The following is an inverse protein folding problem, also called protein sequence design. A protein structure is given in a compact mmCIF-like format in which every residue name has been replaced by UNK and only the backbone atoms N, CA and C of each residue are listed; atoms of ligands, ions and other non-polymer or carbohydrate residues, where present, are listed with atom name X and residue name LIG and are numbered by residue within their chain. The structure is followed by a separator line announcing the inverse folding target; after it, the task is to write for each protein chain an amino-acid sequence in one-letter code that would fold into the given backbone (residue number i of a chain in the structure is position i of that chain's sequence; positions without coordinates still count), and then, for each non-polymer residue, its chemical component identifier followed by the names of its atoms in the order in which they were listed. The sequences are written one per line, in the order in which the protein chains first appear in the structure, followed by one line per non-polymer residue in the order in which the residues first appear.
data_IF_004830448903
#
_entry.id   IF_004830448903
#
_cell.length_a   1.000
_cell.length_b   1.000
_cell.length_c   1.000
_cell.angle_alpha   90.00
_cell.angle_beta   90.00
_cell.angle_gamma   90.00
#
_symmetry.space_group_name_H-M   'P 1'
#
loop_
_entity.id
_entity.type
_entity.pdbx_description
1 polymer ?
#
# COMPACT_ATOMS: atom_id res chain seq x y z
N UNK A 1 9.97 -7.77 2.86
CA UNK A 1 10.28 -8.68 4.05
C UNK A 1 10.90 -7.95 5.50
N UNK A 2 10.20 -6.88 5.67
CA UNK A 2 10.54 -5.97 6.85
C UNK A 2 9.43 -6.62 8.14
N UNK A 3 8.09 -6.75 7.25
CA UNK A 3 7.10 -7.10 8.06
C UNK A 3 7.38 -8.80 8.82
N UNK A 4 6.99 -8.71 9.96
CA UNK A 4 7.39 -10.25 10.87
C UNK A 4 6.54 -10.25 11.84
N UNK A 5 6.50 -11.61 12.83
CA UNK A 5 5.70 -12.10 13.49
C UNK A 5 4.29 -11.50 13.76
N UNK A 6 3.76 -10.44 14.42
CA UNK A 6 2.31 -10.35 14.99
C UNK A 6 1.95 -9.79 13.84
N UNK A 7 2.30 -8.67 12.99
CA UNK A 7 2.40 -8.36 11.35
C UNK A 7 1.70 -9.04 10.32
N UNK A 8 2.43 -10.28 10.14
CA UNK A 8 2.21 -11.36 9.65
C UNK A 8 1.17 -11.99 9.76
N UNK A 9 0.18 -12.20 10.59
CA UNK A 9 -0.64 -12.98 11.76
C UNK A 9 -2.29 -12.22 11.26
N UNK A 10 -2.09 -10.37 11.49
CA UNK A 10 -2.74 -9.28 11.20
C UNK A 10 -3.05 -9.53 9.63
N UNK A 11 -1.98 -9.02 8.81
CA UNK A 11 -1.89 -9.24 7.26
C UNK A 11 -2.77 -10.57 7.01
N UNK A 12 -1.80 -12.02 7.43
CA UNK A 12 -2.90 -13.17 6.83
C UNK A 12 -4.31 -13.20 7.11
N UNK A 13 -4.82 -12.66 8.48
CA UNK A 13 -6.00 -12.67 8.63
C UNK A 13 -7.05 -11.60 8.24
N UNK A 14 -6.61 -10.90 7.95
CA UNK A 14 -7.42 -9.71 6.58
C UNK A 14 -7.59 -10.12 5.85
N UNK A 15 -6.45 -10.68 4.69
CA UNK A 15 -6.04 -11.08 3.51
C UNK A 15 -7.32 -12.28 3.45
N UNK A 16 -6.79 -13.22 4.24
CA UNK A 16 -7.91 -14.48 4.21
C UNK A 16 -9.29 -14.18 4.27
N UNK A 17 -9.67 -13.45 5.28
CA UNK A 17 -11.06 -12.81 5.12
C UNK A 17 -11.68 -12.11 4.39
N UNK A 18 -11.03 -11.63 3.03
CA UNK A 18 -11.29 -10.37 1.91
C UNK A 18 -11.39 -9.33 2.64
N UNK A 19 -10.87 -8.80 3.62
CA UNK A 19 -10.85 -7.44 4.42
C UNK A 19 -10.24 -6.47 4.50
N UNK A 20 -8.92 -7.03 4.13
CA UNK A 20 -7.80 -5.71 3.40
C UNK A 20 -7.09 -7.02 2.02
N UNK A 21 -6.36 -6.06 0.98
CA UNK A 21 -5.46 -6.08 0.23
C UNK A 21 -4.40 -6.01 1.01
N UNK A 22 -3.45 -6.58 0.58
CA UNK A 22 -1.69 -6.82 0.97
C UNK A 22 -0.77 -6.22 0.05
N UNK A 23 -0.19 -5.38 0.22
CA UNK A 23 0.17 -4.78 -1.19
C UNK A 23 1.76 -4.51 -0.13
N UNK A 24 2.82 -4.60 -1.10
CA UNK A 24 4.16 -4.44 -0.93
C UNK A 24 4.88 -5.81 -1.26
N UNK A 25 5.67 -6.26 -0.59
CA UNK A 25 6.95 -7.35 -0.86
C UNK A 25 6.22 -8.58 0.08
N UNK A 26 6.96 -9.56 -0.28
CA UNK A 26 6.68 -11.00 0.83
C UNK A 26 7.21 -10.73 2.41
N UNK A 27 6.15 -11.24 3.27
CA UNK A 27 6.73 -10.91 4.44
C UNK A 27 8.22 -11.91 5.10
N UNK A 28 8.47 -11.54 6.57
CA UNK A 28 9.81 -12.72 6.67
C UNK A 28 9.40 -13.59 7.01
N UNK A 29 8.45 -13.93 7.36
CA UNK A 29 7.91 -15.70 7.62
C UNK A 29 8.27 -16.19 9.16
N UNK A 30 8.16 -15.40 9.97
CA UNK A 30 8.16 -15.61 11.48
C UNK A 30 7.28 -15.85 12.00
N UNK A 31 6.67 -17.33 11.77
CA UNK A 31 5.01 -18.00 12.23
C UNK A 31 5.18 -18.88 13.17
N UNK A 32 6.34 -18.62 14.41
CA UNK A 32 6.66 -19.69 15.86
C UNK A 32 6.55 -19.11 17.08
N UNK A 33 6.22 -19.32 18.35
CA UNK A 33 5.98 -18.71 19.34
C UNK A 33 7.03 -19.66 20.10
N UNK A 34 7.68 -18.81 20.95
CA UNK A 34 9.41 -18.96 21.48
C UNK A 34 8.79 -18.61 23.16
N UNK A 35 9.27 -19.86 24.09
CA UNK A 35 9.14 -19.78 25.68
C UNK A 35 10.52 -19.84 26.28
N UNK A 36 10.41 -19.04 27.05
CA UNK A 36 11.96 -19.08 28.15
C UNK A 36 11.00 -19.94 28.87
N UNK A 37 12.16 -21.31 29.65
CA UNK A 37 12.09 -22.46 29.98
C UNK A 37 13.56 -21.96 31.28
N UNK A 38 13.20 -21.57 32.68
CA UNK A 38 14.32 -21.54 33.21
C UNK A 38 14.83 -22.89 33.35
N UNK A 39 16.22 -23.04 33.89
CA UNK A 39 16.98 -24.31 34.21
C UNK A 39 17.30 -24.20 35.50
N UNK A 40 18.06 -25.47 36.19
CA UNK A 40 18.68 -24.98 37.45
C UNK A 40 19.85 -24.13 37.28
N UNK A 41 20.20 -23.28 38.49
CA UNK A 41 21.18 -22.16 37.96
C UNK A 41 20.56 -20.85 38.01
N UNK A 42 21.43 -20.20 36.96
CA UNK A 42 21.18 -18.76 35.99
C UNK A 42 21.07 -19.07 34.65
N UNK A 43 20.87 -20.60 34.03
CA UNK A 43 20.54 -20.49 32.61
C UNK A 43 18.70 -20.69 32.15
N UNK A 44 18.87 -20.39 30.70
CA UNK A 44 17.48 -20.54 30.32
C UNK A 44 17.22 -21.32 29.04
N UNK A 45 16.27 -21.69 28.68
CA UNK A 45 16.30 -22.50 27.15
C UNK A 45 15.26 -21.79 26.45
N UNK A 46 15.57 -21.58 25.62
CA UNK A 46 14.61 -20.92 24.38
C UNK A 46 13.98 -22.01 23.57
N UNK A 47 12.90 -22.22 23.89
CA UNK A 47 12.11 -23.60 23.12
C UNK A 47 11.17 -22.91 22.05
N UNK A 48 10.57 -23.34 21.03
CA UNK A 48 9.89 -23.14 20.22
C UNK A 48 8.59 -23.88 20.34
N UNK A 49 7.32 -23.08 20.90
CA UNK A 49 6.19 -23.90 21.88
C UNK A 49 5.10 -23.91 20.81
N UNK A 50 4.96 -23.49 19.84
CA UNK A 50 3.64 -23.60 19.08
C UNK A 50 4.07 -22.54 17.61
N UNK A 51 3.27 -22.80 16.64
CA UNK A 51 3.53 -22.31 15.09
C UNK A 51 1.93 -21.36 14.95
N UNK A 52 1.83 -20.31 14.29
CA UNK A 52 1.08 -19.66 13.83
C UNK A 52 0.86 -19.95 12.38
N UNK A 53 -0.75 -20.20 12.00
CA UNK A 53 -1.74 -20.44 10.78
C UNK A 53 -2.35 -19.26 10.68
N UNK A 54 -2.97 -19.23 9.42
CA UNK A 54 -3.72 -18.10 9.63
C UNK A 54 -4.57 -18.54 9.17
N UNK A 55 -6.35 -17.81 9.33
CA UNK A 55 -7.27 -18.32 9.20
C UNK A 55 -7.95 -19.56 8.13
N UNK A 56 -7.20 -19.63 7.00
CA UNK A 56 -7.34 -20.84 5.89
C UNK A 56 -6.45 -21.86 6.03
N UNK A 57 -5.69 -21.95 6.96
CA UNK A 57 -5.04 -22.61 7.36
C UNK A 57 -3.02 -22.93 6.96
N UNK A 58 -3.11 -21.69 5.85
CA UNK A 58 -1.71 -21.64 5.61
C UNK A 58 -1.06 -21.12 6.63
N UNK A 59 0.57 -21.78 6.53
CA UNK A 59 1.90 -21.75 7.31
C UNK A 59 2.51 -20.38 7.04
N UNK A 60 2.76 -19.68 8.19
CA UNK A 60 3.70 -18.56 8.14
C UNK A 60 4.52 -18.84 8.19
N UNK A 61 5.36 -20.07 8.87
CA UNK A 61 6.95 -20.19 9.59
C UNK A 61 7.68 -20.77 7.78
N UNK A 62 8.57 -19.65 7.73
CA UNK A 62 9.77 -19.98 6.41
C UNK A 62 9.10 -19.39 5.25
N UNK A 63 7.70 -19.30 5.26
CA UNK A 63 6.85 -18.85 3.78
C UNK A 63 6.52 -17.57 4.12
N UNK A 64 6.21 -16.86 4.89
CA UNK A 64 5.48 -15.79 5.64
C UNK A 64 3.86 -15.50 4.34
N UNK A 65 4.08 -14.54 4.47
CA UNK A 65 2.40 -13.30 4.28
C UNK A 65 2.64 -13.14 2.34
N UNK A 66 2.54 -13.97 1.32
CA UNK A 66 2.20 -13.38 -0.20
C UNK A 66 1.46 -11.76 -0.41
N UNK A 67 1.89 -10.73 -1.07
CA UNK A 67 1.24 -9.79 -1.02
C UNK A 67 -0.08 -10.37 -2.16
N UNK A 68 -1.39 -9.60 -1.77
CA UNK A 68 -1.94 -9.90 -3.26
C UNK A 68 -1.59 -8.88 -4.40
N UNK A 69 -0.55 -7.50 -3.99
CA UNK A 69 -0.68 -6.28 -4.85
C UNK A 69 1.25 -6.59 -4.56
N UNK A 70 2.22 -7.09 -5.68
CA UNK A 70 3.40 -7.12 -5.42
C UNK A 70 3.73 -5.90 -5.62
N UNK A 71 4.96 -5.01 -5.20
CA UNK A 71 4.99 -3.66 -5.50
C UNK A 71 6.78 -3.26 -4.53
N UNK A 72 7.64 -3.99 -5.59
CA UNK A 72 8.74 -3.66 -5.23
C UNK A 72 9.36 -2.26 -4.56
N UNK A 73 10.74 -2.70 -3.74
CA UNK A 73 11.00 -1.30 -3.10
C UNK A 73 11.94 -0.60 -4.24
N UNK A 74 11.74 0.56 -4.49
CA UNK A 74 12.30 1.69 -5.47
C UNK A 74 12.67 2.69 -4.61
N UNK A 75 14.17 3.02 -5.31
CA UNK A 75 14.62 4.21 -5.02
C UNK A 75 14.28 5.08 -6.22
N UNK A 76 13.21 6.18 -5.74
CA UNK A 76 12.88 7.37 -6.58
C UNK A 76 13.84 8.32 -6.73
N UNK A 77 14.56 8.20 -8.35
CA UNK A 77 15.52 9.37 -8.59
C UNK A 77 14.71 10.17 -9.69
N UNK A 78 15.31 11.07 -9.51
CA UNK A 78 14.57 12.34 -10.47
C UNK A 78 15.21 11.96 -11.92
N UNK A 79 14.44 11.91 -12.82
CA UNK A 79 15.48 12.07 -14.09
C UNK A 79 15.74 12.93 -14.63
N UNK A 80 17.30 13.21 -14.51
CA UNK A 80 17.76 14.19 -14.74
C UNK A 80 16.96 15.09 -15.95
N UNK A 81 16.14 16.41 -15.96
CA UNK A 81 15.16 16.91 -16.54
C UNK A 81 16.43 17.40 -17.08
N UNK A 82 17.18 17.19 -18.73
CA UNK A 82 17.31 18.18 -19.34
C UNK A 82 16.26 19.15 -20.13
N UNK A 83 17.00 20.29 -20.36
CA UNK A 83 16.01 21.77 -20.46
C UNK A 83 14.92 21.17 -21.44
N UNK A 84 13.66 21.10 -20.77
CA UNK A 84 12.37 21.08 -21.20
C UNK A 84 11.76 22.15 -21.85
N UNK A 85 12.15 22.49 -23.01
CA UNK A 85 11.55 23.60 -24.12
C UNK A 85 10.16 23.85 -23.55
N UNK A 86 9.34 24.39 -23.43
CA UNK A 86 7.95 24.82 -23.07
C UNK A 86 7.49 25.71 -24.21
N UNK A 87 6.80 25.99 -25.02
CA UNK A 87 5.68 26.82 -25.62
C UNK A 87 6.49 28.22 -25.06
N UNK A 88 6.19 28.51 -24.28
CA UNK A 88 6.07 29.42 -22.92
C UNK A 88 7.35 30.06 -23.00
N UNK A 89 9.11 29.00 -23.08
CA UNK A 89 10.01 29.18 -23.02
C UNK A 89 10.82 30.43 -24.74
N UNK A 90 9.31 29.85 -25.33
CA UNK A 90 10.33 30.59 -27.11
C UNK A 90 10.14 32.03 -27.05
N UNK A 91 11.19 32.39 -27.75
CA UNK A 91 11.03 33.69 -28.59
C UNK A 91 9.44 34.10 -29.19
N UNK A 92 8.97 34.82 -28.53
CA UNK A 92 7.30 35.11 -29.55
C UNK A 92 6.39 34.05 -28.98
N UNK A 93 6.58 33.57 -27.92
CA UNK A 93 5.38 33.06 -27.08
C UNK A 93 3.99 34.18 -26.77
N UNK A 94 2.85 33.58 -26.91
CA UNK A 94 1.66 34.17 -26.79
C UNK A 94 1.05 33.70 -25.03
N UNK A 95 0.96 35.18 -24.09
CA UNK A 95 0.76 35.21 -23.30
C UNK A 95 -0.50 34.49 -23.09
N UNK A 96 -1.09 34.03 -21.64
CA UNK A 96 -2.82 33.54 -21.07
C UNK A 96 -3.15 34.83 -19.85
N UNK A 97 -4.06 35.04 -20.14
CA UNK A 97 -4.58 36.22 -18.99
C UNK A 97 -5.08 36.39 -17.49
N UNK A 98 -4.41 35.04 -17.19
CA UNK A 98 -4.85 34.64 -15.93
C UNK A 98 -3.35 33.98 -14.91
N UNK A 99 -2.28 34.50 -15.31
CA UNK A 99 -0.79 34.29 -15.12
C UNK A 99 -0.48 34.72 -13.64
N UNK A 100 -1.30 34.96 -12.74
CA UNK A 100 -0.85 35.69 -12.26
C UNK A 100 -0.25 35.56 -10.52
N UNK A 101 -0.97 34.33 -10.38
CA UNK A 101 -0.72 33.48 -9.16
C UNK A 101 -0.89 32.40 -9.12
N UNK A 102 0.67 31.78 -9.09
CA UNK A 102 1.14 30.26 -9.34
C UNK A 102 2.77 30.32 -8.56
N UNK A 103 2.71 30.87 -7.05
CA UNK A 103 3.87 31.06 -6.49
C UNK A 103 4.27 29.13 -6.18
N UNK A 104 5.11 28.74 -6.44
CA UNK A 104 5.87 27.39 -6.34
C UNK A 104 5.70 26.83 -5.06
N UNK A 105 5.37 25.71 -4.70
CA UNK A 105 5.60 24.93 -3.74
C UNK A 105 6.51 23.78 -3.66
N UNK A 106 7.86 24.36 -3.84
CA UNK A 106 8.60 23.72 -3.68
C UNK A 106 9.17 22.96 -2.95
N UNK A 107 8.40 21.58 -2.28
CA UNK A 107 8.66 20.08 -1.67
C UNK A 107 9.90 19.53 -1.95
N UNK A 108 10.80 19.82 -2.09
CA UNK A 108 11.94 19.35 -2.53
C UNK A 108 12.75 18.73 -1.02
N UNK A 109 12.07 17.67 -0.71
CA UNK A 109 12.72 16.58 -0.58
C UNK A 109 11.89 15.99 0.63
N UNK A 110 11.35 14.88 -0.06
CA UNK A 110 10.74 13.58 -0.02
C UNK A 110 11.40 12.66 -0.60
N UNK A 111 12.43 12.04 -0.40
CA UNK A 111 11.96 9.88 -0.84
C UNK A 111 10.75 9.29 -0.32
N UNK A 112 9.92 9.57 -1.10
CA UNK A 112 8.59 9.36 -0.99
C UNK A 112 8.98 7.82 -0.71
N UNK A 113 8.15 7.11 0.08
CA UNK A 113 8.21 5.76 0.17
C UNK A 113 7.50 5.29 -1.21
N UNK A 114 7.90 4.70 -1.90
CA UNK A 114 7.46 4.31 -3.06
C UNK A 114 5.77 2.85 -2.80
N UNK A 115 6.21 2.21 -2.07
CA UNK A 115 5.44 0.90 -1.63
C UNK A 115 4.08 1.72 -1.27
N UNK A 116 4.36 2.95 -0.16
CA UNK A 116 3.49 3.40 0.58
C UNK A 116 2.31 4.47 -0.54
N UNK A 117 3.16 4.74 -1.65
CA UNK A 117 2.27 5.74 -2.68
C UNK A 117 1.53 4.64 -3.41
N UNK A 118 2.01 4.24 -3.84
CA UNK A 118 1.02 2.83 -4.84
C UNK A 118 0.37 2.59 -3.80
N UNK A 119 0.48 1.85 -2.98
CA UNK A 119 -0.85 1.40 -1.48
C UNK A 119 -1.55 3.04 -1.54
N UNK A 120 -1.62 4.20 -1.44
CA UNK A 120 -2.31 5.02 -1.47
C UNK A 120 -3.08 5.42 -2.87
N UNK A 121 -2.35 4.94 -3.96
CA UNK A 121 -3.31 5.33 -5.08
C UNK A 121 -3.77 4.01 -5.42
N UNK A 122 -4.02 3.12 -5.21
CA UNK A 122 -4.38 1.83 -5.28
C UNK A 122 -5.93 2.05 -3.99
N UNK A 123 -5.73 2.94 -2.63
CA UNK A 123 -6.45 3.27 -2.25
C UNK A 123 -7.68 4.55 -2.98
N UNK A 124 -6.94 5.04 -3.45
CA UNK A 124 -8.05 6.26 -4.10
C UNK A 124 -8.28 5.75 -5.19
N UNK A 125 -7.80 4.79 -6.03
CA UNK A 125 -8.59 4.05 -6.73
C UNK A 125 -9.86 3.17 -6.87
N UNK A 126 -9.45 2.89 -5.67
CA UNK A 126 -10.66 1.77 -5.27
C UNK A 126 -11.99 2.79 -4.72
N UNK A 127 -11.41 3.74 -3.64
CA UNK A 127 -12.75 4.74 -3.37
C UNK A 127 -13.33 5.81 -4.24
N UNK A 128 -12.22 6.13 -5.83
CA UNK A 128 -13.14 6.58 -6.94
C UNK A 128 -13.93 6.06 -7.33
N UNK A 129 -13.67 4.76 -7.15
CA UNK A 129 -14.69 3.27 -8.52
C UNK A 129 -16.15 2.95 -7.46
N UNK A 130 -15.69 3.23 -6.16
CA UNK A 130 -16.70 3.06 -5.81
C UNK A 130 -17.61 4.09 -5.69
N UNK A 131 -16.93 5.45 -5.32
CA UNK A 131 -18.13 6.42 -5.92
C UNK A 131 -19.12 6.54 -7.11
N UNK A 132 -18.06 5.80 -8.37
CA UNK A 132 -18.64 5.74 -9.23
C UNK A 132 -19.89 5.00 -9.43
N UNK A 133 -19.69 3.86 -8.83
CA UNK A 133 -20.85 3.06 -9.15
C UNK A 133 -21.85 3.23 -8.15
N UNK A 134 -22.11 3.90 -7.21
CA UNK A 134 -22.86 4.46 -6.43
C UNK A 134 -24.04 5.67 -7.53
N UNK A 135 -23.31 6.06 -8.25
CA UNK A 135 -24.01 7.18 -8.85
C UNK A 135 -24.76 6.30 -9.99
N UNK A 136 -24.51 5.29 -10.64
CA UNK A 136 -25.20 4.46 -11.50
C UNK A 136 -26.19 3.78 -10.90
N UNK A 137 -26.34 3.56 -9.69
CA UNK A 137 -27.44 3.03 -9.29
C UNK A 137 -28.63 3.50 -9.04
N UNK A 138 -28.22 5.47 -8.88
CA UNK A 138 -29.67 6.03 -8.27
C UNK A 138 -30.05 6.65 -9.57
N UNK A 139 -29.76 6.25 -10.38
CA UNK A 139 -30.46 6.81 -11.83
C UNK A 139 -31.46 5.65 -12.67
N UNK A 140 -31.51 4.93 -11.99
CA UNK A 140 -32.92 3.55 -12.10
C UNK A 140 -34.15 3.21 -11.97
N UNK A 141 -34.55 4.20 -10.58
CA UNK A 141 -35.62 4.59 -9.57
C UNK A 141 -36.84 5.50 -10.18
N UNK A 142 -36.49 6.30 -11.89
CA UNK A 142 -37.96 6.56 -11.98
C UNK A 142 -38.49 5.75 -13.04
N UNK A 143 -39.38 5.10 -12.52
CA UNK A 143 -40.44 4.37 -13.66
C UNK A 143 -41.92 5.48 -14.12
N UNK A 144 -41.88 5.92 -15.53
CA UNK A 144 -43.20 6.43 -15.44
C UNK A 144 -44.27 6.13 -15.39
N UNK A 145 -44.66 7.03 -14.51
CA UNK A 145 -46.25 6.78 -14.27
C UNK A 145 -46.93 6.73 -15.33
N UNK A 146 -47.65 5.60 -15.98
CA UNK A 146 -48.24 5.45 -16.48
C UNK A 146 -50.30 6.21 -16.16
N UNK A 147 -50.58 7.25 -16.97
CA UNK A 147 -52.20 7.41 -16.84
C UNK A 147 -52.72 6.92 -17.74
#
# INVERSE_FOLDING_TARGET
GGSASASEIVAGALQDHRRALVVGTKTFGKGSVQTILPVHGSGAIKLTTARYYTPHGRSIQAEGIEPDILVERLEVTRPESGPRVREADLRGHLDNEENLTAAGDENDGEITDYQLNEALNLLKAIALSRASAVVEESVTDDEPLTN
#
